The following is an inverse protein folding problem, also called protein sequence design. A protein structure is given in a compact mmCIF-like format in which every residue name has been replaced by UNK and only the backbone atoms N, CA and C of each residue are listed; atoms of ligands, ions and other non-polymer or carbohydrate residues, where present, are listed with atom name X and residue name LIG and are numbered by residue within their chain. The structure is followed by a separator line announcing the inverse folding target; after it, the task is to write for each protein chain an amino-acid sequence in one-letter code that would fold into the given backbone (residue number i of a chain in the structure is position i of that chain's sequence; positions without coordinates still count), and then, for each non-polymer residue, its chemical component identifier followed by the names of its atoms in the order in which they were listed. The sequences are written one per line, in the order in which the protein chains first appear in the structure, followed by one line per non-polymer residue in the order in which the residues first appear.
data_IF_015095755539
#
_entry.id   IF_015095755539
#
_cell.length_a   1.000
_cell.length_b   1.000
_cell.length_c   1.000
_cell.angle_alpha   90.00
_cell.angle_beta   90.00
_cell.angle_gamma   90.00
#
_symmetry.space_group_name_H-M   'P 1'
#
loop_
_entity.id
_entity.type
_entity.pdbx_description
1 polymer ?
#
# COMPACT_ATOMS: atom_id res chain seq x y z
N UNK A 1 -11.79 -4.26 -7.46
CA UNK A 1 -10.55 -3.44 -8.22
C UNK A 1 -10.80 -2.41 -9.02
N UNK A 2 -9.88 -1.10 -9.00
CA UNK A 2 -10.33 -0.05 -9.11
C UNK A 2 -9.72 -0.32 -11.02
N UNK A 3 -8.30 -0.47 -10.79
CA UNK A 3 -7.90 -0.60 -12.16
C UNK A 3 -8.73 -1.39 -13.22
N UNK A 4 -9.07 -2.72 -12.82
CA UNK A 4 -9.38 -3.80 -13.36
C UNK A 4 -11.08 -3.00 -14.44
N UNK A 5 -11.34 -2.25 -13.45
CA UNK A 5 -12.66 -1.44 -14.69
C UNK A 5 -12.50 -0.29 -15.11
N UNK A 6 -11.65 0.46 -14.65
CA UNK A 6 -10.82 1.35 -15.88
C UNK A 6 -9.67 0.57 -17.25
N UNK A 7 -9.81 -0.23 -17.09
CA UNK A 7 -9.07 -1.23 -18.32
C UNK A 7 -10.25 -1.92 -19.11
N UNK A 8 -10.92 -1.91 -18.47
CA UNK A 8 -12.45 -2.65 -19.19
C UNK A 8 -13.45 -1.53 -20.18
N UNK A 9 -12.96 -0.05 -19.47
CA UNK A 9 -13.91 0.29 -19.86
C UNK A 9 -13.06 1.49 -21.23
N UNK A 10 -12.24 0.51 -21.83
CA UNK A 10 -11.06 1.12 -23.40
C UNK A 10 -10.79 2.44 -22.62
N UNK A 11 -10.37 2.92 -21.67
CA UNK A 11 -9.74 4.36 -20.93
C UNK A 11 -8.55 4.12 -21.63
N UNK A 12 -8.03 5.78 -22.30
CA UNK A 12 -6.70 5.31 -22.85
C UNK A 12 -5.79 5.59 -21.78
N UNK A 13 -4.75 4.89 -22.26
CA UNK A 13 -3.54 4.34 -20.99
C UNK A 13 -3.43 5.73 -20.03
N UNK A 14 -3.38 6.76 -20.73
CA UNK A 14 -2.99 8.22 -20.06
C UNK A 14 -3.44 8.59 -19.23
N UNK A 15 -5.11 8.35 -19.38
CA UNK A 15 -5.96 8.48 -18.92
C UNK A 15 -5.83 8.20 -17.13
N UNK A 16 -5.60 6.73 -17.16
CA UNK A 16 -5.49 6.04 -16.03
C UNK A 16 -4.40 5.91 -15.30
N UNK A 17 -3.54 6.34 -15.71
CA UNK A 17 -2.24 6.90 -14.97
C UNK A 17 -2.45 8.13 -14.58
N UNK A 18 -3.52 8.76 -14.63
CA UNK A 18 -3.56 10.22 -14.33
C UNK A 18 -4.58 10.10 -13.02
N UNK A 19 -5.34 9.11 -13.30
CA UNK A 19 -6.49 8.70 -11.99
C UNK A 19 -5.90 7.87 -11.10
N UNK A 20 -4.67 7.07 -11.42
CA UNK A 20 -4.27 6.03 -10.72
C UNK A 20 -2.94 6.56 -9.98
N UNK A 21 -2.37 7.64 -10.69
CA UNK A 21 -1.39 8.09 -10.51
C UNK A 21 0.11 7.22 -10.46
N UNK A 22 0.10 5.69 -11.34
CA UNK A 22 0.98 5.38 -12.40
C UNK A 22 1.68 5.59 -12.99
N UNK A 23 2.82 4.66 -13.20
CA UNK A 23 3.63 5.08 -14.17
C UNK A 23 2.73 4.16 -15.84
N UNK A 24 3.04 4.98 -16.49
CA UNK A 24 2.63 4.57 -17.65
C UNK A 24 3.23 3.04 -18.27
N UNK A 25 4.30 2.24 -17.87
CA UNK A 25 4.60 1.25 -17.85
C UNK A 25 4.00 -0.08 -16.71
N UNK A 26 3.23 0.49 -16.03
CA UNK A 26 2.47 -0.50 -14.48
C UNK A 26 0.89 -0.36 -15.70
N UNK A 27 0.55 0.34 -16.48
CA UNK A 27 -0.77 0.28 -16.90
C UNK A 27 -0.25 -0.78 -18.29
N UNK A 28 0.60 -0.57 -18.92
CA UNK A 28 0.87 -1.37 -20.34
C UNK A 28 0.70 -2.74 -19.81
N UNK A 29 1.77 -2.97 -18.90
CA UNK A 29 1.81 -4.34 -17.92
C UNK A 29 0.36 -4.99 -17.60
N UNK A 30 -0.13 -4.00 -17.00
CA UNK A 30 -2.13 -4.76 -16.39
C UNK A 30 -2.53 -4.99 -17.92
N UNK A 31 -2.65 -4.07 -18.75
CA UNK A 31 -2.73 -4.43 -20.40
C UNK A 31 -2.76 -5.91 -20.49
N UNK A 32 -1.36 -6.17 -20.76
CA UNK A 32 -0.92 -7.41 -20.91
C UNK A 32 -1.42 -8.37 -20.23
N UNK A 33 -1.13 -8.22 -19.01
CA UNK A 33 -1.73 -9.40 -17.98
C UNK A 33 -3.11 -9.73 -17.76
N UNK A 34 -3.95 -9.03 -17.98
CA UNK A 34 -5.38 -8.36 -18.50
C UNK A 34 -5.86 -9.85 -19.55
N UNK A 35 -4.89 -8.96 -21.03
CA UNK A 35 -4.96 -9.84 -22.44
C UNK A 35 -5.00 -11.27 -22.34
N UNK A 36 -3.97 -11.88 -21.52
CA UNK A 36 -3.60 -13.27 -21.49
C UNK A 36 -4.48 -14.17 -20.17
N UNK A 37 -4.67 -13.71 -18.86
CA UNK A 37 -5.87 -14.04 -17.98
C UNK A 37 -6.39 -13.17 -17.38
N UNK A 38 -7.23 -12.75 -18.40
CA UNK A 38 -8.44 -12.01 -17.96
C UNK A 38 -8.41 -11.01 -16.65
N UNK A 39 -9.52 -10.75 -15.80
CA UNK A 39 -9.80 -10.03 -14.87
C UNK A 39 -8.79 -10.79 -13.61
N UNK A 40 -8.79 -12.09 -13.41
CA UNK A 40 -8.32 -12.25 -12.42
C UNK A 40 -6.93 -12.43 -12.13
N UNK A 41 -6.03 -12.28 -13.83
CA UNK A 41 -4.91 -12.14 -13.48
C UNK A 41 -3.88 -10.90 -13.43
N UNK A 42 -4.98 -10.02 -12.95
CA UNK A 42 -4.50 -8.32 -12.15
C UNK A 42 -5.16 -8.40 -10.98
N UNK A 43 -5.74 -9.28 -10.36
CA UNK A 43 -6.11 -9.86 -8.87
C UNK A 43 -4.49 -9.34 -8.02
N UNK A 44 -4.44 -8.62 -6.99
CA UNK A 44 -2.93 -8.78 -6.19
C UNK A 44 -2.59 -10.31 -5.82
N UNK A 45 -1.63 -10.44 -6.18
CA UNK A 45 -0.50 -11.62 -5.72
C UNK A 45 -0.17 -11.75 -3.94
N UNK A 46 -0.87 -10.75 -3.61
CA UNK A 46 -0.48 -10.51 -2.15
C UNK A 46 0.81 -9.59 -1.49
N UNK A 47 1.49 -8.93 -0.64
CA UNK A 47 2.36 -8.57 -0.38
C UNK A 47 3.46 -8.85 -1.00
N UNK A 48 4.08 -7.97 -2.15
CA UNK A 48 5.87 -8.23 -2.43
C UNK A 48 6.30 -7.67 -1.04
N UNK A 49 6.85 -8.40 -0.61
CA UNK A 49 7.49 -7.82 0.81
C UNK A 49 8.25 -9.01 1.40
N UNK A 50 8.65 -8.72 2.35
CA UNK A 50 9.15 -9.46 2.98
C UNK A 50 7.98 -10.02 4.27
N UNK A 51 8.00 -11.29 4.42
CA UNK A 51 6.65 -11.19 5.49
C UNK A 51 6.63 -10.20 6.88
N UNK A 52 5.84 -10.03 7.33
CA UNK A 52 5.61 -8.82 8.53
C UNK A 52 6.27 -9.53 9.22
N UNK A 53 7.50 -8.63 10.16
CA UNK A 53 7.94 -9.29 11.26
C UNK A 53 7.11 -9.23 12.66
N UNK A 54 6.34 -8.25 12.54
CA UNK A 54 5.27 -8.04 14.09
C UNK A 54 4.47 -9.16 14.31
N UNK A 55 3.62 -9.61 15.12
CA UNK A 55 2.68 -11.10 15.56
C UNK A 55 1.67 -9.52 15.42
N UNK A 56 0.12 -10.54 15.05
CA UNK A 56 -0.82 -9.66 14.96
C UNK A 56 -1.40 -8.90 16.37
N UNK A 57 -0.88 -9.30 17.92
CA UNK A 57 -0.38 -8.77 19.05
C UNK A 57 0.53 -7.62 19.13
N UNK A 58 1.75 -7.76 18.57
CA UNK A 58 2.46 -6.55 18.29
C UNK A 58 1.71 -5.34 17.64
N UNK A 59 1.33 -5.59 16.52
CA UNK A 59 0.40 -4.74 16.13
C UNK A 59 -1.04 -4.18 16.24
N UNK A 60 -1.84 -4.41 17.24
CA UNK A 60 -2.57 -4.11 18.26
C UNK A 60 -1.99 -3.10 19.07
N UNK A 61 -0.84 -3.80 19.61
CA UNK A 61 0.14 -2.83 20.50
C UNK A 61 0.39 -1.23 19.98
N UNK A 62 1.06 -1.55 18.94
CA UNK A 62 1.90 -0.48 18.10
C UNK A 62 0.50 0.74 17.69
N UNK A 63 -0.75 0.48 17.49
CA UNK A 63 -2.05 1.04 16.86
C UNK A 63 -2.03 1.72 18.07
N UNK A 64 -2.41 1.30 19.33
CA UNK A 64 -2.64 2.41 20.87
C UNK A 64 -1.69 2.82 20.92
N UNK A 65 -0.08 2.66 20.60
CA UNK A 65 0.91 3.08 20.94
C UNK A 65 0.65 4.71 20.22
N UNK A 66 0.46 4.19 18.65
CA UNK A 66 0.63 5.65 17.78
C UNK A 66 -0.47 6.79 18.23
N UNK A 67 -1.72 5.89 18.91
CA UNK A 67 -3.03 6.69 19.29
C UNK A 67 -2.52 7.67 20.35
N UNK A 68 -2.00 7.03 21.26
CA UNK A 68 -1.71 8.27 22.25
C UNK A 68 -0.50 9.19 22.38
N UNK A 69 0.40 8.91 21.04
CA UNK A 69 1.63 9.74 20.33
C UNK A 69 2.43 10.23 21.10
N UNK A 70 3.71 10.73 20.32
CA UNK A 70 4.95 10.48 20.65
C UNK A 70 5.32 11.31 22.64
N UNK A 71 4.71 12.11 22.42
CA UNK A 71 4.70 12.61 24.13
C UNK A 71 4.17 11.93 24.97
N UNK A 72 3.06 10.97 24.65
CA UNK A 72 3.01 10.21 25.86
C UNK A 72 3.68 8.94 26.20
N UNK A 73 4.71 9.08 24.72
CA UNK A 73 5.87 7.97 25.26
C UNK A 73 7.35 9.02 25.49
N UNK A 74 7.34 9.93 26.01
CA UNK A 74 8.52 10.82 26.34
C UNK A 74 9.23 11.43 25.26
N UNK A 75 8.46 11.25 24.61
CA UNK A 75 9.09 11.68 22.95
C UNK A 75 8.58 13.45 22.80
N UNK A 76 8.58 14.31 23.72
CA UNK A 76 7.65 15.95 23.68
C UNK A 76 8.54 17.00 23.21
N UNK A 77 9.64 16.75 22.28
CA UNK A 77 10.31 18.03 21.93
C UNK A 77 9.96 18.24 20.26
N UNK A 78 9.44 16.61 19.73
CA UNK A 78 9.35 17.17 18.43
C UNK A 78 7.97 16.47 17.95
N UNK A 79 7.43 15.04 18.66
CA UNK A 79 5.83 14.72 18.81
C UNK A 79 6.03 13.89 17.35
N UNK A 80 7.28 13.69 17.12
CA UNK A 80 7.48 12.71 15.71
C UNK A 80 7.74 11.31 16.21
N UNK A 81 6.83 10.36 15.33
CA UNK A 81 6.84 8.69 15.69
C UNK A 81 7.77 8.51 14.54
N UNK A 82 8.86 7.56 14.93
CA UNK A 82 10.20 7.50 13.97
C UNK A 82 10.13 5.40 14.06
N UNK A 83 10.45 4.97 12.42
CA UNK A 83 10.46 3.59 12.89
C UNK A 83 11.25 3.24 14.06
N UNK A 84 12.53 3.69 14.88
CA UNK A 84 13.53 4.03 15.33
C UNK A 84 12.78 3.80 16.83
N UNK A 85 12.17 4.41 17.14
CA UNK A 85 11.13 5.10 18.15
C UNK A 85 10.22 4.14 19.01
N UNK A 86 9.69 3.38 17.79
CA UNK A 86 8.51 2.35 17.39
C UNK A 86 9.63 1.38 18.15
N UNK A 87 10.50 1.31 17.54
CA UNK A 87 11.38 -0.23 17.94
C UNK A 87 11.99 -0.12 19.16
N UNK A 88 11.61 1.10 20.09
CA UNK A 88 12.05 0.81 21.29
C UNK A 88 11.29 0.36 22.34
N UNK A 89 9.98 0.35 21.74
CA UNK A 89 8.73 -0.20 22.26
C UNK A 89 8.62 -1.62 22.59
#
# INVERSE_FOLDING_TARGET
MQAAVLLEQQIKPSEVTRRLRVSVKSVYQWHQLRRDGGVQALASRGPSGSRCRLSPRCLDKLAVYLEEGPAAHGWVEDQVWTASRVATR
#
